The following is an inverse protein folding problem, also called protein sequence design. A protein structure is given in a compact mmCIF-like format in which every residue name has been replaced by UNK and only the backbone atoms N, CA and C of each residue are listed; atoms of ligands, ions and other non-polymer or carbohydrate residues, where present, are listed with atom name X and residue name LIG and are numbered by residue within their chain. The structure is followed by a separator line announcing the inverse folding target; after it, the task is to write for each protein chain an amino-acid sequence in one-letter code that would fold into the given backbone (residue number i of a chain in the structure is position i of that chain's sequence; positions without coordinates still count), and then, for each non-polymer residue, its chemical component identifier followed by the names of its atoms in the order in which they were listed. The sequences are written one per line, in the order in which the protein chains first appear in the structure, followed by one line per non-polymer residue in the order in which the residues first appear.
data_IF_081793686133
#
_entry.id   IF_081793686133
#
_cell.length_a   1.000
_cell.length_b   1.000
_cell.length_c   1.000
_cell.angle_alpha   90.00
_cell.angle_beta   90.00
_cell.angle_gamma   90.00
#
_symmetry.space_group_name_H-M   'P 1'
#
loop_
_entity.id
_entity.type
_entity.pdbx_description
1 polymer ?
#
# COMPACT_ATOMS: atom_id res chain seq x y z
N UNK A 1 23.09 54.28 11.22
CA UNK A 1 23.63 53.42 10.31
C UNK A 1 23.96 51.56 10.23
N UNK A 2 22.49 50.86 10.93
CA UNK A 2 23.20 49.96 10.54
C UNK A 2 23.10 49.05 9.51
N UNK A 3 24.66 48.25 9.47
CA UNK A 3 24.52 47.64 8.52
C UNK A 3 24.02 45.93 8.25
N UNK A 4 23.06 45.74 7.68
CA UNK A 4 22.60 44.64 7.43
C UNK A 4 23.41 43.33 6.68
N UNK A 5 23.73 42.62 7.73
CA UNK A 5 25.12 41.05 6.98
C UNK A 5 23.66 40.29 6.46
N UNK A 6 23.65 40.12 5.52
CA UNK A 6 23.15 38.84 4.79
C UNK A 6 23.94 37.59 5.29
N UNK A 7 23.10 36.77 5.61
CA UNK A 7 24.01 35.30 5.68
C UNK A 7 24.62 34.89 4.56
N UNK A 8 25.90 34.63 4.32
CA UNK A 8 26.24 33.48 3.37
C UNK A 8 25.33 32.52 2.54
N UNK A 9 25.73 32.39 1.28
CA UNK A 9 24.96 31.58 0.24
C UNK A 9 25.25 29.88 0.90
N UNK A 10 25.97 30.10 1.80
CA UNK A 10 26.99 28.57 1.64
C UNK A 10 26.37 27.22 2.88
N UNK A 11 25.46 28.01 3.26
CA UNK A 11 25.20 27.00 4.19
C UNK A 11 23.09 26.80 4.39
N UNK A 12 23.04 26.88 2.65
CA UNK A 12 22.29 26.22 2.49
C UNK A 12 22.20 24.70 1.51
N UNK A 13 23.34 24.95 1.22
CA UNK A 13 23.88 23.20 0.08
C UNK A 13 24.35 22.12 0.71
N UNK A 14 24.39 21.85 2.07
CA UNK A 14 25.32 20.91 2.26
C UNK A 14 24.05 19.94 3.04
N UNK A 15 23.03 20.17 2.79
CA UNK A 15 21.96 19.17 3.37
C UNK A 15 20.77 18.50 3.07
N UNK A 16 21.38 18.80 1.29
CA UNK A 16 20.46 18.36 0.38
C UNK A 16 20.61 16.28 0.48
N UNK A 17 19.95 15.87 1.89
CA UNK A 17 20.08 14.07 1.62
C UNK A 17 18.81 13.73 0.52
N UNK A 18 19.13 13.58 -0.56
CA UNK A 18 18.40 12.80 -1.53
C UNK A 18 18.29 11.26 -0.95
N UNK A 19 17.23 11.02 -0.56
CA UNK A 19 16.53 9.91 0.57
C UNK A 19 16.20 9.17 -1.09
N UNK A 20 16.59 7.67 -1.19
CA UNK A 20 15.89 6.92 -2.15
C UNK A 20 14.36 6.84 -2.27
N UNK A 21 13.68 6.83 -3.62
CA UNK A 21 12.17 7.39 -3.70
C UNK A 21 11.48 5.81 -3.22
N UNK A 22 10.78 5.87 -2.44
CA UNK A 22 10.19 4.45 -1.61
C UNK A 22 9.34 3.76 -2.52
N UNK A 23 9.51 2.89 -2.46
CA UNK A 23 8.79 1.54 -3.31
C UNK A 23 7.47 1.38 -2.55
N UNK A 24 6.41 1.79 -3.02
CA UNK A 24 5.26 0.99 -2.68
C UNK A 24 5.09 0.20 -3.64
N UNK A 25 4.06 -1.21 -2.97
CA UNK A 25 3.30 -2.25 -3.61
C UNK A 25 1.75 -1.97 -3.56
N UNK A 26 0.86 -2.57 -4.71
CA UNK A 26 0.02 -2.26 -4.52
C UNK A 26 -0.93 -4.20 -4.64
N UNK A 27 -1.88 -4.24 -4.02
CA UNK A 27 -2.09 -5.62 -4.22
C UNK A 27 -3.67 -5.76 -4.21
N UNK A 28 -3.78 -5.73 -5.36
CA UNK A 28 -5.90 -5.99 -5.73
C UNK A 28 -6.34 -7.15 -5.12
N UNK A 29 -8.11 -7.04 -5.27
CA UNK A 29 -8.34 -8.60 -3.89
C UNK A 29 -9.64 -8.90 -5.34
N UNK A 30 -9.53 -9.19 -6.69
CA UNK A 30 -10.11 -9.79 -7.19
C UNK A 30 -9.18 -9.58 -8.41
N UNK A 31 -10.27 -11.21 -9.73
CA UNK A 31 -9.62 -11.29 -11.02
C UNK A 31 -10.15 -10.76 -11.96
N UNK A 32 -11.29 -9.66 -11.34
CA UNK A 32 -11.93 -9.28 -12.68
C UNK A 32 -11.57 -7.62 -13.13
N UNK A 33 -10.85 -7.78 -13.86
CA UNK A 33 -10.04 -6.75 -14.12
C UNK A 33 -10.80 -5.62 -14.56
N UNK A 34 -10.51 -4.22 -14.20
CA UNK A 34 -10.78 -2.73 -14.54
C UNK A 34 -12.39 -2.77 -13.22
N UNK A 35 -12.37 -3.87 -12.15
CA UNK A 35 -13.29 -3.54 -10.90
C UNK A 35 -13.14 -2.35 -10.29
N UNK A 36 -13.96 -1.79 -9.98
CA UNK A 36 -13.81 -0.86 -8.50
C UNK A 36 -12.75 -0.55 -7.87
N UNK A 37 -12.51 -1.83 -7.48
CA UNK A 37 -11.38 -2.03 -6.38
C UNK A 37 -9.92 -1.86 -7.03
N UNK A 38 -9.69 -2.38 -8.27
CA UNK A 38 -8.91 -2.63 -9.32
C UNK A 38 -8.59 -0.74 -9.72
N UNK A 39 -9.40 -0.62 -10.03
CA UNK A 39 -9.42 1.41 -10.71
C UNK A 39 -8.71 2.13 -9.78
N UNK A 40 -9.46 1.76 -8.39
CA UNK A 40 -9.22 2.35 -6.89
C UNK A 40 -7.85 2.24 -6.59
N UNK A 41 -6.98 1.09 -6.76
CA UNK A 41 -5.98 0.78 -6.73
C UNK A 41 -4.92 1.59 -7.25
N UNK A 42 -4.90 1.32 -8.51
CA UNK A 42 -4.52 2.13 -9.56
C UNK A 42 -4.29 3.02 -9.47
N UNK A 43 -5.59 4.54 -8.70
CA UNK A 43 -5.24 5.49 -9.07
C UNK A 43 -5.03 5.96 -7.39
N UNK A 44 -4.90 5.07 -6.53
CA UNK A 44 -4.44 5.25 -5.24
C UNK A 44 -2.15 5.05 -5.70
N UNK A 45 -2.12 4.18 -6.29
CA UNK A 45 -0.69 3.96 -6.64
C UNK A 45 0.20 5.28 -7.45
N UNK A 46 -1.29 5.73 -8.43
CA UNK A 46 -0.94 7.10 -9.54
C UNK A 46 -0.50 8.01 -8.19
N UNK A 47 -1.53 8.46 -7.50
CA UNK A 47 -1.08 9.43 -6.72
C UNK A 47 -0.10 9.60 -5.89
N UNK A 48 0.31 7.93 -5.42
CA UNK A 48 1.86 7.91 -4.84
C UNK A 48 2.75 8.35 -5.60
N UNK A 49 2.95 7.51 -7.21
CA UNK A 49 3.91 8.15 -8.13
C UNK A 49 3.78 9.71 -8.34
N UNK A 50 3.19 10.64 -8.58
CA UNK A 50 3.08 11.87 -8.26
C UNK A 50 3.45 12.79 -6.88
N UNK A 51 3.58 11.76 -6.08
CA UNK A 51 4.14 11.83 -4.89
C UNK A 51 6.04 11.46 -4.78
N UNK A 52 6.64 10.92 -6.47
CA UNK A 52 7.93 10.55 -6.44
C UNK A 52 8.56 9.16 -5.67
N UNK A 53 7.13 8.11 -5.39
CA UNK A 53 7.47 7.04 -5.34
C UNK A 53 7.54 6.27 -6.33
N UNK A 54 8.08 5.00 -6.26
CA UNK A 54 7.72 3.76 -7.17
C UNK A 54 6.99 3.12 -6.70
N UNK A 55 6.17 2.33 -8.06
CA UNK A 55 5.32 1.34 -7.56
C UNK A 55 5.47 0.10 -8.20
N UNK A 56 4.43 -0.86 -7.59
CA UNK A 56 4.20 -1.81 -8.29
C UNK A 56 2.83 -2.03 -8.05
N UNK A 57 2.28 -3.11 -8.91
CA UNK A 57 0.82 -3.61 -8.86
C UNK A 57 0.58 -5.11 -9.00
N UNK A 58 0.13 -5.61 -7.91
CA UNK A 58 -0.44 -7.35 -8.29
C UNK A 58 -2.09 -7.53 -8.20
N UNK A 59 -2.47 -7.79 -8.97
CA UNK A 59 -3.83 -7.66 -9.20
C UNK A 59 -4.24 -9.12 -10.19
N UNK A 60 -6.12 -9.20 -10.41
CA UNK A 60 -6.18 -10.14 -10.99
C UNK A 60 -5.64 -11.37 -11.55
N UNK A 61 -5.19 -11.76 -12.68
CA UNK A 61 -4.40 -13.28 -12.42
C UNK A 61 -3.13 -13.40 -12.21
N UNK A 62 -2.20 -12.12 -11.70
CA UNK A 62 -1.35 -12.10 -11.00
C UNK A 62 -1.39 -13.12 -9.61
N UNK A 63 -2.52 -12.46 -8.62
CA UNK A 63 -2.85 -13.63 -7.94
C UNK A 63 -3.18 -14.65 -7.72
N UNK A 64 -3.56 -15.13 -8.83
CA UNK A 64 -4.37 -16.57 -8.72
C UNK A 64 -2.97 -17.85 -8.58
N UNK A 65 -3.28 -18.32 -7.61
CA UNK A 65 -2.00 -19.34 -7.08
C UNK A 65 -2.90 -20.12 -6.15
N UNK A 66 -2.04 -21.58 -5.78
CA UNK A 66 -2.88 -22.40 -5.18
C UNK A 66 -3.07 -22.00 -3.86
N UNK A 67 -3.73 -22.90 -2.99
CA UNK A 67 -3.74 -22.62 -1.35
C UNK A 67 -2.56 -22.29 -0.88
N UNK A 68 -2.41 -21.75 -0.06
CA UNK A 68 -1.29 -21.54 0.78
C UNK A 68 -1.01 -22.56 2.04
N UNK A 69 0.21 -23.36 1.65
CA UNK A 69 0.42 -24.90 2.44
C UNK A 69 1.66 -24.67 2.76
N UNK A 70 1.19 -24.37 4.10
CA UNK A 70 3.56 -24.40 4.61
C UNK A 70 4.24 -26.07 4.27
N UNK A 71 3.46 -27.00 4.06
CA UNK A 71 4.17 -28.13 3.93
C UNK A 71 4.85 -27.86 1.91
N UNK A 72 4.19 -27.68 1.31
CA UNK A 72 4.82 -27.35 0.07
C UNK A 72 5.97 -26.34 -0.28
N UNK A 73 7.12 -26.64 -0.25
CA UNK A 73 8.46 -26.06 -0.28
C UNK A 73 9.15 -25.13 -1.69
N UNK A 74 8.15 -25.88 -2.82
CA UNK A 74 8.08 -25.09 -4.29
C UNK A 74 6.68 -23.55 -4.34
N UNK A 75 7.51 -22.85 -4.49
CA UNK A 75 6.86 -21.56 -5.08
C UNK A 75 6.10 -21.40 -6.29
N UNK A 76 5.32 -21.46 -6.55
CA UNK A 76 4.56 -21.03 -8.16
C UNK A 76 5.33 -19.52 -8.60
N UNK A 77 6.03 -19.33 -9.51
CA UNK A 77 6.29 -18.07 -9.98
C UNK A 77 5.39 -16.47 -9.57
N UNK A 78 3.93 -16.75 -9.55
CA UNK A 78 3.14 -15.75 -8.99
C UNK A 78 3.22 -15.50 -7.44
N UNK A 79 4.05 -16.63 -7.00
CA UNK A 79 3.79 -16.46 -5.16
C UNK A 79 5.02 -16.14 -4.37
N UNK A 80 6.09 -16.56 -5.59
CA UNK A 80 7.24 -15.66 -5.58
C UNK A 80 7.61 -14.35 -5.75
N UNK A 81 7.23 -13.89 -7.07
CA UNK A 81 6.99 -12.31 -7.52
C UNK A 81 6.09 -11.92 -6.33
N UNK A 82 4.94 -12.62 -5.81
CA UNK A 82 4.28 -11.69 -4.41
C UNK A 82 5.15 -11.39 -3.22
N UNK A 83 5.92 -12.30 -2.61
CA UNK A 83 6.76 -12.45 -1.59
C UNK A 83 7.98 -11.47 -1.93
N UNK A 84 8.59 -11.59 -3.07
CA UNK A 84 9.60 -10.49 -3.60
C UNK A 84 9.19 -9.04 -3.72
N UNK A 85 8.37 -8.92 -4.40
CA UNK A 85 7.72 -7.33 -4.37
C UNK A 85 7.31 -6.85 -2.94
N UNK A 86 6.81 -7.89 -1.60
CA UNK A 86 6.46 -7.65 -0.83
C UNK A 86 7.83 -7.03 0.43
N UNK A 87 8.89 -8.14 0.23
CA UNK A 87 10.36 -7.96 0.39
C UNK A 87 10.80 -6.32 0.55
N UNK A 88 10.93 -5.83 -0.82
CA UNK A 88 11.39 -4.55 -1.06
C UNK A 88 10.25 -3.51 -0.89
N UNK A 89 9.05 -3.77 -0.72
CA UNK A 89 8.60 -2.59 -0.26
C UNK A 89 8.85 -1.79 0.78
N UNK A 90 8.68 -0.73 0.34
CA UNK A 90 8.94 0.43 1.76
C UNK A 90 7.34 0.93 2.48
N UNK A 91 6.26 0.38 1.70
CA UNK A 91 4.49 0.48 1.81
C UNK A 91 4.04 -0.30 1.03
N UNK A 92 2.91 -0.08 1.03
CA UNK A 92 2.09 -1.30 0.88
C UNK A 92 0.41 -0.63 0.47
N UNK A 93 -0.29 -0.82 -0.55
CA UNK A 93 -1.19 -0.35 -0.54
C UNK A 93 -2.14 -1.64 -1.12
N UNK A 94 -3.57 -1.90 -0.06
CA UNK A 94 -4.24 -2.45 -0.44
C UNK A 94 -5.89 -2.36 -0.82
N UNK A 95 -5.79 -2.73 -1.62
CA UNK A 95 -7.28 -3.09 -2.44
C UNK A 95 -8.05 -3.81 -2.52
N UNK A 96 -9.92 -3.78 -1.90
CA UNK A 96 -10.33 -5.09 -1.56
C UNK A 96 -11.92 -4.76 -1.93
N UNK A 97 -12.59 -5.66 -3.32
CA UNK A 97 -13.91 -6.20 -2.82
C UNK A 97 -14.42 -5.81 -1.34
N UNK A 98 -15.73 -6.14 -1.35
CA UNK A 98 -16.43 -7.19 0.29
C UNK A 98 -17.09 -7.90 -0.62
N UNK A 99 -16.87 -8.85 -0.18
CA UNK A 99 -17.51 -10.44 -0.52
C UNK A 99 -17.80 -11.01 0.80
N UNK A 100 -19.66 -10.80 1.31
CA UNK A 100 -19.61 -11.32 2.50
C UNK A 100 -19.59 -10.61 4.07
N UNK A 101 -19.27 -9.43 3.83
CA UNK A 101 -18.73 -8.56 4.56
C UNK A 101 -17.60 -9.08 5.35
N UNK A 102 -16.70 -9.71 4.13
CA UNK A 102 -15.00 -9.88 4.56
C UNK A 102 -13.98 -9.71 2.94
N UNK A 103 -13.01 -9.69 3.04
CA UNK A 103 -12.00 -9.84 2.12
C UNK A 103 -11.94 -11.19 1.11
N UNK A 104 -11.71 -10.93 -0.12
CA UNK A 104 -12.09 -12.14 -0.77
C UNK A 104 -11.07 -13.48 -0.40
N UNK A 105 -11.43 -14.54 -0.72
CA UNK A 105 -10.61 -15.66 -0.45
C UNK A 105 -8.76 -15.48 -1.09
N UNK A 106 -9.27 -15.14 -2.39
CA UNK A 106 -7.92 -14.72 -3.21
C UNK A 106 -7.30 -14.16 -2.60
N UNK A 107 -7.52 -12.55 -2.16
CA UNK A 107 -6.54 -11.55 -1.07
C UNK A 107 -6.14 -12.14 0.12
N UNK A 108 -7.24 -12.85 0.91
CA UNK A 108 -6.39 -13.60 1.91
C UNK A 108 -5.25 -15.05 1.33
N UNK A 109 -5.40 -15.56 0.59
CA UNK A 109 -4.85 -16.69 0.05
C UNK A 109 -3.44 -15.98 0.30
N UNK A 110 -3.30 -14.48 -1.05
CA UNK A 110 -2.20 -13.98 -1.49
C UNK A 110 -1.27 -13.16 -0.05
N UNK A 111 -2.63 -12.90 1.30
CA UNK A 111 -2.10 -12.40 2.47
C UNK A 111 -1.10 -13.77 2.98
N UNK A 112 -1.28 -14.62 2.98
CA UNK A 112 -0.93 -16.24 3.47
C UNK A 112 0.42 -15.94 3.23
N UNK A 113 0.65 -16.21 1.82
CA UNK A 113 1.86 -16.15 1.39
C UNK A 113 3.45 -15.26 2.06
N UNK A 114 2.66 -14.33 2.49
CA UNK A 114 3.96 -13.93 3.47
C UNK A 114 3.96 -14.33 4.53
N UNK A 115 3.82 -15.79 5.31
CA UNK A 115 4.35 -16.59 6.11
C UNK A 115 5.61 -17.25 5.48
N UNK A 116 6.15 -17.39 4.13
CA UNK A 116 7.54 -17.54 3.64
C UNK A 116 8.12 -15.67 4.01
N UNK A 117 7.69 -14.92 4.65
CA UNK A 117 8.67 -13.52 5.39
C UNK A 117 9.04 -14.07 6.66
N UNK A 118 8.55 -15.02 7.44
CA UNK A 118 8.35 -15.25 8.99
C UNK A 118 9.76 -14.96 9.22
N UNK A 119 10.66 -15.42 8.84
CA UNK A 119 12.12 -15.74 8.89
C UNK A 119 12.85 -14.57 8.19
N UNK A 120 12.49 -13.70 7.73
CA UNK A 120 13.43 -12.22 6.58
C UNK A 120 13.40 -11.65 8.18
N UNK A 121 14.59 -10.46 8.32
CA UNK A 121 15.08 -9.69 8.91
C UNK A 121 13.65 -8.44 8.90
N UNK A 122 13.09 -8.18 8.39
CA UNK A 122 11.69 -7.68 8.13
C UNK A 122 10.53 -8.41 7.97
N UNK A 123 10.25 -9.49 9.17
CA UNK A 123 9.40 -10.50 9.04
C UNK A 123 7.56 -9.66 8.86
N UNK A 124 6.93 -10.58 7.28
CA UNK A 124 6.08 -9.80 7.28
C UNK A 124 5.88 -8.38 6.60
N UNK A 125 4.84 -7.56 7.28
CA UNK A 125 4.80 -6.05 7.22
C UNK A 125 5.47 -5.22 8.11
N UNK A 126 6.16 -5.51 8.38
CA UNK A 126 7.17 -5.14 9.89
C UNK A 126 7.89 -4.01 8.97
N UNK A 127 7.66 -2.77 9.78
CA UNK A 127 7.92 -1.22 9.24
C UNK A 127 7.31 -0.74 8.18
N UNK A 128 6.65 -0.98 7.74
CA UNK A 128 5.56 -0.73 6.28
C UNK A 128 4.39 -0.27 6.97
N UNK A 129 3.82 1.16 6.43
CA UNK A 129 3.02 1.49 6.34
C UNK A 129 1.48 0.81 5.44
N UNK A 130 0.22 0.76 5.49
CA UNK A 130 -0.87 -0.39 4.77
C UNK A 130 -1.69 0.76 4.88
N UNK A 131 -1.92 1.45 3.53
CA UNK A 131 -3.16 1.88 2.92
C UNK A 131 -4.22 1.12 2.52
N UNK A 132 -4.99 0.80 3.25
CA UNK A 132 -6.19 0.05 3.17
C UNK A 132 -7.77 0.61 2.01
N UNK A 133 -8.21 0.25 1.27
CA UNK A 133 -9.03 0.92 0.36
C UNK A 133 -10.50 -0.32 0.11
N UNK A 134 -11.51 -0.26 0.43
CA UNK A 134 -12.33 -1.21 0.54
C UNK A 134 -13.67 -0.88 -0.27
N UNK A 135 -13.82 -1.02 -1.52
CA UNK A 135 -15.26 -0.90 -2.39
C UNK A 135 -16.26 -2.04 -2.35
N UNK A 136 -17.84 -1.63 -2.05
CA UNK A 136 -18.58 -2.43 -1.73
C UNK A 136 -19.70 -1.23 -2.11
N UNK A 137 -20.99 -2.51 -2.71
CA UNK A 137 -22.15 -1.33 -2.29
C UNK A 137 -22.55 -1.02 -1.25
N UNK A 138 -22.47 -1.96 -0.30
CA UNK A 138 -23.13 -1.80 0.94
C UNK A 138 -22.38 -1.02 2.16
N UNK A 139 -22.81 0.07 2.72
CA UNK A 139 -22.17 0.89 3.88
C UNK A 139 -21.62 -0.65 5.14
N UNK A 140 -22.41 -0.77 5.35
CA UNK A 140 -22.15 -2.31 6.79
C UNK A 140 -21.17 -3.11 6.48
N UNK A 141 -21.17 -3.73 4.72
CA UNK A 141 -19.80 -4.21 3.95
C UNK A 141 -18.54 -3.80 3.71
N UNK A 142 -18.74 -2.38 4.10
CA UNK A 142 -17.61 -1.75 3.30
C UNK A 142 -16.68 -1.79 5.09
N UNK A 143 -17.60 -1.02 5.87
CA UNK A 143 -17.14 -1.15 7.55
C UNK A 143 -16.84 -2.76 8.05
N UNK A 144 -17.57 -3.51 7.66
CA UNK A 144 -16.61 -4.94 8.35
C UNK A 144 -15.99 -5.52 7.53
N UNK A 145 -15.86 -5.22 6.58
CA UNK A 145 -14.55 -5.40 5.70
C UNK A 145 -13.12 -5.14 6.50
N UNK A 146 -13.66 -3.64 6.13
CA UNK A 146 -12.42 -2.42 6.42
C UNK A 146 -11.84 -3.01 7.76
N UNK A 147 -13.05 -3.06 9.08
CA UNK A 147 -12.13 -3.87 10.19
C UNK A 147 -11.57 -4.79 9.66
N UNK A 148 -11.88 -6.09 9.23
CA UNK A 148 -11.10 -7.24 8.55
C UNK A 148 -9.83 -7.27 8.57
N UNK A 149 -9.77 -6.33 7.44
CA UNK A 149 -8.85 -5.73 6.67
C UNK A 149 -7.18 -5.30 7.53
N UNK A 150 -7.72 -4.50 8.50
CA UNK A 150 -7.09 -3.75 9.51
C UNK A 150 -6.62 -4.44 10.45
N UNK A 151 -7.18 -5.26 10.78
CA UNK A 151 -7.11 -6.59 11.86
C UNK A 151 -5.65 -7.45 11.61
N UNK A 152 -5.82 -7.61 10.04
CA UNK A 152 -5.10 -9.07 9.43
C UNK A 152 -3.59 -8.14 9.16
N UNK A 153 -3.70 -6.78 8.73
CA UNK A 153 -2.49 -6.00 8.70
C UNK A 153 -1.71 -5.88 9.76
N UNK A 154 -2.39 -5.65 10.99
CA UNK A 154 -1.56 -5.45 12.38
C UNK A 154 -1.54 -6.91 13.09
N UNK A 155 -1.92 -8.03 12.93
CA UNK A 155 -1.80 -9.57 12.77
C UNK A 155 -0.42 -9.52 12.14
N UNK A 156 -0.20 -8.98 10.77
CA UNK A 156 1.22 -9.12 9.58
C UNK A 156 1.94 -8.15 10.38
N UNK A 157 1.97 -7.38 11.72
CA UNK A 157 2.50 -6.33 12.14
C UNK A 157 2.94 -5.17 11.08
N UNK A 158 2.40 -5.10 10.58
CA UNK A 158 2.11 -3.31 9.23
C UNK A 158 1.21 -2.27 10.04
N UNK A 159 1.75 -1.08 9.36
CA UNK A 159 1.17 0.17 10.42
C UNK A 159 -0.40 0.31 9.60
N UNK A 160 -1.57 0.32 9.52
CA UNK A 160 -2.22 0.38 9.02
C UNK A 160 -2.71 1.85 8.89
N UNK A 161 -3.06 2.70 7.93
CA UNK A 161 -2.96 4.12 7.71
C UNK A 161 -4.00 4.74 8.69
N UNK A 162 -3.45 5.88 9.09
CA UNK A 162 -4.42 6.12 10.25
C UNK A 162 -6.23 6.75 8.86
N UNK A 163 -5.69 6.93 7.71
CA UNK A 163 -7.16 6.88 7.17
C UNK A 163 -7.13 5.69 5.92
N UNK A 164 -8.21 5.32 5.92
CA UNK A 164 -8.74 4.63 4.89
C UNK A 164 -9.43 5.04 4.28
N UNK A 165 -9.86 4.74 3.01
CA UNK A 165 -11.27 4.64 1.63
C UNK A 165 -11.61 3.64 1.71
N UNK A 166 -13.02 4.29 1.78
CA UNK A 166 -14.42 3.59 1.43
C UNK A 166 -15.12 3.55 0.51
N UNK A 167 -15.23 2.93 -0.87
CA UNK A 167 -16.03 3.23 -1.49
C UNK A 167 -16.95 2.39 -2.61
N UNK A 168 -18.07 3.60 -2.37
CA UNK A 168 -19.22 2.53 -2.60
C UNK A 168 -19.39 2.65 -4.14
N UNK A 169 -19.68 1.25 -4.33
CA UNK A 169 -19.66 0.80 -5.86
C UNK A 169 -20.38 0.95 -6.57
N UNK A 170 -21.59 1.40 -6.09
CA UNK A 170 -23.00 1.83 -6.74
C UNK A 170 -23.03 3.23 -7.39
N UNK A 171 -21.83 4.10 -6.55
CA UNK A 171 -21.81 5.32 -7.44
C UNK A 171 -21.49 5.30 -8.52
N UNK A 172 -20.20 4.08 -9.58
CA UNK A 172 -19.93 4.38 -10.46
C UNK A 172 -18.68 5.40 -10.49
N UNK A 173 -17.71 5.37 -9.66
CA UNK A 173 -17.31 6.30 -9.18
C UNK A 173 -16.32 6.65 -10.62
N UNK A 174 -15.76 5.36 -11.45
CA UNK A 174 -14.85 5.56 -12.63
C UNK A 174 -15.68 5.13 -13.90
N UNK A 175 -15.97 6.18 -14.79
CA UNK A 175 -15.93 6.25 -16.00
C UNK A 175 -15.95 4.73 -17.30
N UNK A 176 -16.48 4.59 -18.28
CA UNK A 176 -16.36 3.09 -19.07
C UNK A 176 -14.66 3.22 -19.41
N UNK A 177 -13.88 4.54 -19.46
CA UNK A 177 -12.85 4.57 -20.04
C UNK A 177 -11.66 4.25 -18.67
N UNK A 178 -12.36 3.68 -17.35
CA UNK A 178 -11.78 3.72 -16.38
C UNK A 178 -11.16 5.19 -15.00
N UNK A 179 -11.43 6.16 -16.31
CA UNK A 179 -10.57 7.21 -15.01
C UNK A 179 -11.96 7.64 -14.15
N UNK A 180 -11.30 8.56 -13.04
CA UNK A 180 -11.70 8.11 -11.84
C UNK A 180 -13.04 9.43 -12.07
N UNK A 181 -14.30 9.98 -12.22
CA UNK A 181 -14.86 10.95 -12.07
C UNK A 181 -15.28 11.61 -11.20
N UNK A 182 -15.15 10.83 -10.00
CA UNK A 182 -15.68 11.32 -8.44
C UNK A 182 -14.79 11.79 -7.73
N UNK A 183 -14.77 13.28 -7.22
CA UNK A 183 -13.88 14.12 -6.89
C UNK A 183 -13.46 13.60 -5.41
N UNK A 184 -14.66 13.41 -4.50
CA UNK A 184 -14.69 12.82 -3.24
C UNK A 184 -13.80 11.86 -3.17
N UNK A 185 -13.82 10.62 -4.04
CA UNK A 185 -13.46 9.28 -4.24
C UNK A 185 -11.71 9.67 -4.34
N UNK A 186 -11.82 10.58 -5.49
CA UNK A 186 -9.96 10.88 -5.57
C UNK A 186 -9.32 11.49 -4.13
N UNK A 187 -9.77 12.61 -3.31
CA UNK A 187 -9.67 13.13 -2.37
C UNK A 187 -9.09 11.98 -1.07
N UNK A 188 -10.23 10.55 -0.95
CA UNK A 188 -9.90 9.93 -0.12
C UNK A 188 -8.56 9.19 -0.70
N UNK A 189 -8.17 8.27 -2.20
CA UNK A 189 -7.16 8.11 -2.32
C UNK A 189 -6.17 8.53 -2.30
N UNK A 190 -5.78 9.74 -2.31
CA UNK A 190 -5.05 10.71 -2.51
C UNK A 190 -4.68 10.99 -0.96
N UNK A 191 -5.43 10.88 0.03
CA UNK A 191 -5.53 10.89 1.33
C UNK A 191 -4.38 9.50 1.85
N UNK A 192 -4.42 8.35 1.23
CA UNK A 192 -4.35 7.30 1.44
C UNK A 192 -3.25 7.05 1.00
N UNK A 193 -2.99 7.40 -0.32
CA UNK A 193 -1.55 7.65 -0.82
C UNK A 193 -0.48 8.22 -0.03
N UNK A 194 -1.31 9.50 0.15
CA UNK A 194 0.15 10.22 1.26
C UNK A 194 0.39 9.95 2.66
N UNK A 195 -0.13 9.09 2.95
CA UNK A 195 0.05 8.55 4.66
C UNK A 195 0.81 7.39 4.38
N UNK A 196 0.87 6.65 3.15
CA UNK A 196 1.68 5.57 2.64
C UNK A 196 3.20 6.30 2.50
N UNK A 197 3.19 6.95 1.74
CA UNK A 197 4.18 7.89 1.44
C UNK A 197 5.31 8.33 2.20
N UNK A 198 4.50 8.77 3.11
CA UNK A 198 5.07 9.67 3.87
C UNK A 198 5.60 9.05 5.22
N UNK A 199 4.83 8.05 5.63
CA UNK A 199 5.39 6.75 6.47
C UNK A 199 6.57 6.36 6.04
N UNK A 200 6.73 5.73 4.67
CA UNK A 200 7.76 5.13 3.90
C UNK A 200 9.12 6.23 3.82
N UNK A 201 8.94 7.41 3.77
CA UNK A 201 9.83 8.35 3.85
C UNK A 201 10.51 8.60 5.40
N UNK A 202 10.06 8.57 6.28
CA UNK A 202 10.26 8.37 7.69
C UNK A 202 11.05 7.10 7.71
N UNK A 203 10.25 6.04 7.86
CA UNK A 203 10.83 4.67 7.83
C UNK A 203 12.54 4.53 6.92
N UNK A 204 12.76 5.19 6.24
CA UNK A 204 13.91 5.23 5.30
C UNK A 204 14.89 6.44 5.98
N UNK A 205 14.58 7.43 6.61
CA UNK A 205 15.38 8.23 7.01
C UNK A 205 15.70 7.58 8.32
N UNK A 206 14.82 7.28 9.00
CA UNK A 206 15.06 6.83 10.50
C UNK A 206 16.07 5.32 10.16
N UNK A 207 16.07 4.31 9.10
CA UNK A 207 16.93 3.54 8.80
C UNK A 207 18.68 4.00 8.35
N UNK A 208 18.53 5.21 7.41
CA UNK A 208 19.61 6.19 7.61
C UNK A 208 20.32 6.67 8.78
N UNK A 209 19.91 6.86 9.64
CA UNK A 209 20.60 6.98 11.02
C UNK A 209 21.38 6.30 11.71
N UNK A 210 22.60 7.21 12.10
CA UNK A 210 23.19 6.12 12.77
C UNK A 210 22.70 5.78 13.76
N UNK A 211 22.90 4.22 14.34
CA UNK A 211 22.44 3.61 15.31
C UNK A 211 22.89 3.95 16.47
N UNK A 212 22.56 4.70 17.95
CA UNK A 212 23.08 4.53 18.76
C UNK A 212 24.08 3.44 19.24
N UNK A 213 25.32 3.59 19.64
CA UNK A 213 26.42 2.45 20.27
C UNK A 213 25.63 2.43 21.83
N UNK A 214 25.44 0.79 21.42
CA UNK A 214 25.06 0.37 23.35
C UNK A 214 26.21 0.84 23.91
#
# INVERSE_FOLDING_TARGET
MAKSTRPSPDFQDKFTLTFPSPFIVGIGGTTRAGSTSELALRATLAHAEGLGARTAVLCATELVMDAYDPMVKTRSASAQRLVQLLREADGIVIASPSYHGSIPGLLKNALDYTEDMRSDERPYFDGRAVGCVVCAEGIQAMGTTLFTLRSIVHALRGWPTPYSATINSSSKPFGPDGLLREEAVSAQLKTVAQQVVQFAHFSLQAKAMPQPTA
#
